data_IF_707448754156
#
_entry.id   IF_707448754156
#
_cell.length_a   1.000
_cell.length_b   1.000
_cell.length_c   1.000
_cell.angle_alpha   90.00
_cell.angle_beta   90.00
_cell.angle_gamma   90.00
#
_symmetry.space_group_name_H-M   'P 1'
#
loop_
_entity.id
_entity.type
_entity.pdbx_description
1 polymer ?
#
# COMPACT_ATOMS: atom_id res chain seq x y z
N UNK A 1 5.21 20.02 6.66
CA UNK A 1 4.85 18.78 7.17
C UNK A 1 4.24 19.41 8.81
N UNK A 2 3.51 18.67 9.16
CA UNK A 2 3.11 18.94 10.67
C UNK A 2 4.20 17.65 11.01
N UNK A 3 4.26 17.35 12.69
CA UNK A 3 4.96 16.33 13.43
C UNK A 3 3.85 14.76 12.91
N UNK A 4 2.56 14.40 12.57
CA UNK A 4 1.91 13.76 11.98
C UNK A 4 2.00 13.16 10.55
N UNK A 5 1.99 14.29 9.89
CA UNK A 5 2.23 13.90 9.10
C UNK A 5 3.62 13.12 8.46
N UNK A 6 5.07 13.71 9.39
CA UNK A 6 6.32 13.45 9.54
C UNK A 6 5.96 11.64 9.53
N UNK A 7 5.70 11.55 11.05
CA UNK A 7 5.67 9.95 11.51
C UNK A 7 4.79 9.66 10.38
N UNK A 8 3.81 9.64 9.58
CA UNK A 8 3.00 9.06 8.62
C UNK A 8 3.71 8.04 7.54
N UNK A 9 4.69 9.54 6.84
CA UNK A 9 5.53 9.72 6.13
C UNK A 9 6.57 8.62 6.38
N UNK A 10 7.29 8.56 7.63
CA UNK A 10 8.27 7.59 7.98
C UNK A 10 8.06 6.52 8.37
N UNK A 11 6.69 5.97 8.89
CA UNK A 11 6.11 4.54 8.56
C UNK A 11 5.83 4.25 7.35
N UNK A 12 4.88 5.00 6.57
CA UNK A 12 4.96 4.45 5.13
C UNK A 12 6.26 4.21 4.56
N UNK A 13 7.64 4.72 4.77
CA UNK A 13 8.68 4.83 3.84
C UNK A 13 8.94 3.44 4.74
N UNK A 14 10.12 3.17 5.96
CA UNK A 14 9.85 1.89 6.41
C UNK A 14 9.00 0.84 5.58
N UNK A 15 7.80 1.06 5.61
CA UNK A 15 6.86 -0.16 5.39
C UNK A 15 6.91 -0.53 3.67
N UNK A 16 7.46 0.76 2.38
CA UNK A 16 7.35 0.26 1.16
C UNK A 16 8.67 -0.10 1.04
N UNK A 17 9.94 0.43 1.85
CA UNK A 17 11.02 -0.14 1.37
C UNK A 17 11.19 -1.60 1.79
N UNK A 18 10.37 -2.05 2.89
CA UNK A 18 10.18 -3.64 3.11
C UNK A 18 9.83 -4.23 2.40
N UNK A 19 8.90 -3.71 1.58
CA UNK A 19 8.19 -4.64 0.83
C UNK A 19 8.73 -4.40 -0.70
N UNK A 20 9.81 -4.35 -0.80
CA UNK A 20 10.87 -4.49 -2.17
C UNK A 20 10.86 -2.93 -2.99
N UNK A 21 9.96 -1.90 -2.74
CA UNK A 21 9.77 -0.78 -3.04
C UNK A 21 11.55 0.01 -2.90
N UNK A 22 12.32 0.65 -3.93
CA UNK A 22 13.44 0.94 -4.35
C UNK A 22 13.12 2.43 -3.17
N UNK A 23 13.86 3.20 -2.36
CA UNK A 23 13.50 4.48 -1.91
C UNK A 23 13.33 5.43 -2.58
N UNK A 24 13.69 5.77 -3.51
CA UNK A 24 13.42 7.45 -4.52
C UNK A 24 11.74 6.55 -4.92
N UNK A 25 11.50 5.89 -5.25
CA UNK A 25 9.93 5.12 -5.38
C UNK A 25 9.00 4.95 -4.34
N UNK A 26 9.67 5.11 -3.10
CA UNK A 26 8.94 4.54 -1.84
C UNK A 26 8.80 6.77 -0.96
N UNK A 27 9.94 7.22 -1.56
CA UNK A 27 9.90 8.67 -1.14
C UNK A 27 9.05 9.36 -1.72
N UNK A 28 8.76 9.13 -3.22
CA UNK A 28 7.47 9.99 -4.07
C UNK A 28 6.41 9.24 -4.01
N UNK A 29 5.94 8.25 -3.12
CA UNK A 29 4.95 7.73 -3.21
C UNK A 29 4.26 8.24 -1.57
N UNK A 30 5.24 7.95 -0.92
CA UNK A 30 4.51 8.63 1.01
C UNK A 30 4.66 10.18 0.43
N UNK A 31 5.18 10.99 -0.38
CA UNK A 31 4.86 12.24 -0.45
C UNK A 31 3.46 12.61 -1.00
N UNK A 32 3.01 12.03 -2.15
CA UNK A 32 1.66 11.69 -2.66
C UNK A 32 0.62 11.14 -1.96
N UNK A 33 0.90 10.39 -1.22
CA UNK A 33 0.03 9.91 0.38
C UNK A 33 -0.42 11.42 1.44
N UNK A 34 1.06 12.14 1.98
CA UNK A 34 0.54 13.31 2.25
C UNK A 34 -0.03 14.14 1.66
N UNK A 35 -0.19 14.59 0.74
CA UNK A 35 -1.19 15.34 -0.18
C UNK A 35 -2.76 14.33 -0.19
N UNK A 36 -2.62 13.22 -0.73
CA UNK A 36 -3.68 12.13 -0.17
C UNK A 36 -4.71 12.60 0.68
N UNK A 37 -4.31 12.59 2.17
CA UNK A 37 -4.18 12.59 3.73
C UNK A 37 -4.77 14.38 3.77
N UNK A 38 -4.45 15.31 3.33
CA UNK A 38 -4.73 16.34 3.40
C UNK A 38 -6.35 16.88 2.79
N UNK A 39 -6.30 16.13 1.44
CA UNK A 39 -7.47 16.29 0.39
C UNK A 39 -8.63 15.07 1.09
N UNK A 40 -8.25 14.22 2.22
CA UNK A 40 -9.39 13.47 2.98
C UNK A 40 -9.96 12.32 1.82
N UNK A 41 -9.11 11.89 1.22
CA UNK A 41 -9.26 11.42 0.11
C UNK A 41 -8.60 9.42 0.42
N UNK A 42 -9.99 8.80 0.53
CA UNK A 42 -10.46 7.37 0.90
C UNK A 42 -9.78 6.46 0.53
N UNK A 43 -9.04 6.70 -0.48
CA UNK A 43 -8.48 5.79 -1.22
C UNK A 43 -7.06 5.21 -0.59
N UNK A 44 -6.65 3.68 -0.95
CA UNK A 44 -5.64 3.43 -0.28
C UNK A 44 -4.46 2.32 -0.81
N UNK A 45 -3.57 2.03 -0.72
CA UNK A 45 -2.54 1.69 -1.12
C UNK A 45 -2.46 -0.05 -1.01
N UNK A 46 -2.25 -1.31 -1.65
CA UNK A 46 -2.14 -2.26 -1.22
C UNK A 46 -0.86 -2.45 -0.81
N UNK A 47 0.08 -1.36 -0.66
CA UNK A 47 1.58 -1.29 0.27
C UNK A 47 0.96 -1.02 1.50
N UNK A 48 -0.08 -0.33 1.88
CA UNK A 48 -0.60 -0.24 3.24
C UNK A 48 -1.01 -0.78 3.91
N UNK A 49 -1.38 -2.29 3.26
CA UNK A 49 -2.50 -3.08 3.65
C UNK A 49 -1.75 -4.38 4.63
N UNK A 50 -2.42 -5.26 5.33
CA UNK A 50 -1.64 -5.60 6.07
C UNK A 50 -1.57 -7.02 5.49
N UNK A 51 -2.71 -7.60 4.45
CA UNK A 51 -2.57 -8.12 3.69
C UNK A 51 -1.57 -9.03 2.70
N UNK A 52 -1.05 -7.64 2.42
CA UNK A 52 0.31 -7.85 1.62
C UNK A 52 0.87 -8.65 1.79
N UNK A 53 1.14 -9.68 0.74
CA UNK A 53 2.30 -10.37 0.83
C UNK A 53 3.71 -10.79 -0.22
N UNK A 54 5.23 -11.08 0.23
CA UNK A 54 6.04 -10.98 0.06
C UNK A 54 6.85 -9.68 -0.19
N UNK A 55 7.72 -10.00 -0.75
CA UNK A 55 8.56 -8.26 -1.12
C UNK A 55 8.71 -8.79 -3.02
N UNK A 56 9.00 -7.53 -3.57
CA UNK A 56 8.85 -7.14 -5.17
C UNK A 56 8.19 -8.05 -5.94
N UNK A 57 7.79 -9.50 -5.52
CA UNK A 57 6.76 -10.34 -5.95
C UNK A 57 5.23 -10.42 -4.68
N UNK A 58 4.63 -9.12 -5.58
CA UNK A 58 3.34 -9.46 -4.35
C UNK A 58 2.48 -9.94 -4.51
N UNK A 59 1.30 -10.38 -3.60
CA UNK A 59 0.34 -11.08 -3.78
C UNK A 59 -0.72 -10.43 -2.55
N UNK A 60 -2.22 -10.90 -2.54
CA UNK A 60 -3.31 -10.21 -1.97
C UNK A 60 -3.80 -11.64 -0.78
N UNK A 61 -3.16 -11.49 0.25
CA UNK A 61 -3.58 -12.83 1.16
C UNK A 61 -4.96 -12.87 1.68
N UNK A 62 -5.81 -11.58 1.10
CA UNK A 62 -7.31 -11.27 1.25
C UNK A 62 -8.00 -11.40 0.01
N UNK A 63 -7.10 -12.27 -1.40
CA UNK A 63 -7.44 -11.76 -2.74
C UNK A 63 -9.28 -11.77 -2.69
N UNK A 64 -9.80 -13.01 -1.97
CA UNK A 64 -11.52 -13.40 -2.07
C UNK A 64 -12.27 -11.76 -1.72
N UNK A 65 -11.68 -11.61 -0.34
CA UNK A 65 -12.35 -10.44 -0.01
C UNK A 65 -12.18 -9.33 -0.92
N UNK A 66 -11.13 -9.02 -1.09
CA UNK A 66 -10.74 -7.91 -2.21
C UNK A 66 -11.29 -7.74 -3.73
N UNK A 67 -11.71 -9.23 -3.96
CA UNK A 67 -12.13 -9.53 -4.66
C UNK A 67 -11.16 -8.91 -6.45
N UNK A 68 -9.86 -9.44 -5.94
CA UNK A 68 -8.97 -8.78 -6.79
C UNK A 68 -9.02 -10.30 -7.98
N UNK A 69 -9.49 -11.50 -7.70
CA UNK A 69 -9.28 -12.66 -8.34
C UNK A 69 -10.30 -14.30 -7.57
N UNK A 70 -10.80 -15.12 -8.87
CA UNK A 70 -11.26 -15.60 -8.02
C UNK A 70 -10.28 -16.68 -7.78
N UNK A 71 -9.15 -17.53 -7.84
CA UNK A 71 -8.30 -18.16 -7.60
C UNK A 71 -6.76 -18.05 -6.90
N UNK A 72 -6.72 -18.45 -5.56
CA UNK A 72 -5.26 -18.42 -4.93
C UNK A 72 -4.33 -18.36 -6.05
N UNK A 73 -4.19 -19.15 -6.47
CA UNK A 73 -3.36 -19.18 -7.77
C UNK A 73 -2.54 -17.66 -8.29
N UNK A 74 -4.00 -16.75 -8.34
CA UNK A 74 -3.76 -15.76 -9.09
C UNK A 74 -3.46 -14.46 -8.59
N UNK A 75 -3.89 -14.76 -7.19
CA UNK A 75 -3.74 -13.84 -5.98
C UNK A 75 -2.32 -12.50 -6.69
N UNK A 76 -1.64 -13.35 -7.16
CA UNK A 76 -0.31 -12.27 -7.38
C UNK A 76 -0.69 -10.63 -8.23
N UNK A 77 -0.15 -9.81 -7.47
CA UNK A 77 -0.51 -8.39 -7.45
C UNK A 77 0.60 -7.83 -8.87
N UNK A 78 0.35 -6.83 -9.51
CA UNK A 78 1.12 -6.72 -10.36
C UNK A 78 1.53 -5.11 -9.84
N UNK A 79 2.85 -4.51 -9.93
CA UNK A 79 3.62 -3.66 -9.97
C UNK A 79 2.29 -2.20 -9.73
N UNK A 80 2.27 -1.88 -10.50
CA UNK A 80 1.08 -0.92 -10.92
C UNK A 80 -0.28 -0.56 -9.94
N UNK A 81 -0.54 -2.01 -9.86
CA UNK A 81 -2.18 -2.35 -8.64
C UNK A 81 -1.56 -1.92 -7.30
N UNK A 82 -0.29 -2.17 -6.99
CA UNK A 82 0.23 -2.21 -5.65
C UNK A 82 0.86 -0.76 -5.28
N UNK A 83 1.06 0.06 -5.71
CA UNK A 83 1.21 1.37 -6.30
C UNK A 83 0.70 2.32 -5.96
N UNK A 84 -0.48 2.01 -7.03
CA UNK A 84 -2.11 2.99 -7.28
C UNK A 84 -2.93 2.89 -5.97
N UNK A 85 -3.50 4.33 -5.85
CA UNK A 85 -4.42 4.33 -4.92
C UNK A 85 -5.50 3.76 -5.72
N UNK A 86 -6.61 3.08 -4.31
CA UNK A 86 -7.51 2.33 -5.04
C UNK A 86 -8.66 2.04 -3.76
N UNK A 87 -10.06 1.78 -4.08
CA UNK A 87 -10.78 1.28 -2.55
C UNK A 87 -10.71 -0.18 -3.21
N UNK A 88 -10.74 -0.71 -1.90
CA UNK A 88 -10.48 -2.02 -1.93
C UNK A 88 -11.39 -2.30 -0.58
N UNK A 89 -12.62 -3.39 -0.98
CA UNK A 89 -13.39 -3.93 -0.08
C UNK A 89 -13.02 -5.01 1.12
N UNK A 90 -11.84 -5.03 0.90
CA UNK A 90 -10.77 -6.23 1.55
C UNK A 90 -9.62 -5.72 2.03
N UNK A 91 -9.30 -4.15 2.56
CA UNK A 91 -8.61 -3.42 2.99
C UNK A 91 -8.63 -3.83 4.23
N UNK A 92 -7.49 -3.88 4.96
CA UNK A 92 -6.74 -3.87 6.44
C UNK A 92 -5.55 -2.87 6.60
N UNK A 93 -5.77 -1.79 7.05
CA UNK A 93 -4.78 -1.38 7.55
C UNK A 93 -3.72 -1.80 8.41
N UNK A 94 -2.25 -1.83 8.19
CA UNK A 94 -1.13 -2.02 8.38
C UNK A 94 -0.68 -1.43 9.39
N UNK A 95 -1.12 -1.67 10.76
CA UNK A 95 -0.75 -0.58 12.17
C UNK A 95 0.42 -1.74 12.29
N UNK A 96 1.76 -0.43 12.24
CA UNK A 96 2.80 -0.82 13.01
C UNK A 96 2.85 -1.12 14.08
#
# INVERSE_FOLDING_TARGET
MNAEEIDAFTARLARFTDKGLPLGDAEALADKLVTRDRENDSRRLCLECAHLQGVSRWGCGNWKQAAVCTRPADAGLAHVLVVMPQHCPGFKEHTL
#
